data_IF_154760371442
#
_entry.id   IF_154760371442
#
_cell.length_a   1.000
_cell.length_b   1.000
_cell.length_c   1.000
_cell.angle_alpha   90.00
_cell.angle_beta   90.00
_cell.angle_gamma   90.00
#
_symmetry.space_group_name_H-M   'P 1'
#
loop_
_entity.id
_entity.type
_entity.pdbx_description
1 polymer ?
#
# COMPACT_ATOMS: atom_id res chain seq x y z
N UNK A 1 -7.38 6.35 -8.01
CA UNK A 1 -8.55 5.02 -8.47
C UNK A 1 -8.97 4.77 -7.25
N UNK A 2 -9.59 4.44 -6.21
CA UNK A 2 -9.96 3.56 -5.12
C UNK A 2 -8.47 2.19 -5.21
N UNK A 3 -8.09 2.03 -4.69
CA UNK A 3 -7.37 0.36 -4.42
C UNK A 3 -9.06 -0.25 -4.37
N UNK A 4 -8.99 -1.44 -5.11
CA UNK A 4 -10.26 -2.44 -5.05
C UNK A 4 -10.09 -3.16 -4.03
N UNK A 5 -10.89 -3.11 -3.67
CA UNK A 5 -11.16 -3.88 -2.02
C UNK A 5 -11.21 -5.00 -2.04
N UNK A 6 -11.96 -5.84 -3.60
CA UNK A 6 -11.48 -7.42 -3.38
C UNK A 6 -9.72 -8.01 -4.45
N UNK A 7 -8.74 -6.89 -4.22
CA UNK A 7 -7.52 -7.09 -5.07
C UNK A 7 -7.40 -8.63 -4.32
N UNK A 8 -7.46 -8.92 -3.31
CA UNK A 8 -6.98 -10.49 -3.26
C UNK A 8 -7.35 -11.42 -3.54
N UNK A 9 -8.56 -11.72 -3.63
CA UNK A 9 -9.13 -12.50 -4.85
C UNK A 9 -9.11 -12.56 -6.43
N UNK A 10 -9.06 -11.18 -7.02
CA UNK A 10 -8.97 -10.95 -8.36
C UNK A 10 -7.71 -11.52 -8.82
N UNK A 11 -6.60 -10.90 -8.28
CA UNK A 11 -4.91 -10.48 -8.58
C UNK A 11 -4.30 -11.67 -7.64
N UNK A 12 -3.13 -11.95 -8.80
CA UNK A 12 -2.03 -13.00 -8.25
C UNK A 12 -1.03 -12.03 -7.29
N UNK A 13 -0.65 -12.81 -6.70
CA UNK A 13 1.11 -12.55 -5.89
C UNK A 13 1.55 -12.89 -6.94
N UNK A 14 2.74 -11.25 -7.63
CA UNK A 14 3.73 -11.19 -8.23
C UNK A 14 4.71 -11.77 -7.73
N UNK A 15 5.23 -10.86 -6.30
CA UNK A 15 6.04 -11.31 -5.84
C UNK A 15 6.37 -11.04 -4.45
N UNK A 16 7.26 -10.42 -3.89
CA UNK A 16 7.40 -10.05 -2.49
C UNK A 16 8.32 -8.46 -2.51
N UNK A 17 8.00 -8.06 -1.15
CA UNK A 17 8.79 -6.75 -1.50
C UNK A 17 8.65 -6.18 0.49
N UNK A 18 10.10 -6.23 1.13
CA UNK A 18 9.87 -5.75 2.36
C UNK A 18 10.01 -6.84 3.37
N UNK A 19 9.66 -8.02 2.71
CA UNK A 19 8.75 -9.08 3.99
C UNK A 19 7.32 -9.43 3.76
N UNK A 20 6.43 -8.47 2.95
CA UNK A 20 5.35 -8.65 2.18
C UNK A 20 5.16 -9.05 0.95
N UNK A 21 4.06 -9.41 0.75
CA UNK A 21 3.68 -9.70 -0.90
C UNK A 21 3.47 -8.55 -1.44
N UNK A 22 3.63 -8.53 -2.58
CA UNK A 22 2.99 -7.60 -3.95
C UNK A 22 2.11 -8.37 -5.12
N UNK A 23 1.00 -7.82 -5.18
CA UNK A 23 -0.03 -8.04 -5.88
C UNK A 23 -0.48 -7.45 -7.25
N UNK A 24 -0.66 -7.81 -8.22
CA UNK A 24 -0.85 -7.59 -9.63
C UNK A 24 0.21 -7.42 -10.55
N UNK A 25 0.06 -6.71 -11.44
CA UNK A 25 1.05 -6.86 -12.32
C UNK A 25 2.21 -5.83 -11.71
N UNK A 26 3.23 -5.92 -12.12
CA UNK A 26 4.44 -5.01 -11.54
C UNK A 26 5.03 -5.14 -13.18
N UNK A 27 5.28 -3.66 -13.72
CA UNK A 27 6.22 -3.10 -14.60
C UNK A 27 6.78 -1.34 -14.14
N UNK A 28 7.79 -1.63 -13.82
CA UNK A 28 8.33 -0.86 -13.52
C UNK A 28 8.72 0.52 -14.47
N UNK A 29 8.94 1.54 -14.16
CA UNK A 29 8.02 2.51 -12.95
C UNK A 29 7.38 2.65 -13.10
N UNK A 30 6.12 2.50 -14.13
CA UNK A 30 5.26 3.53 -14.23
C UNK A 30 4.00 1.93 -13.79
N UNK A 31 3.90 0.88 -13.29
CA UNK A 31 3.47 -0.12 -12.69
C UNK A 31 3.91 -0.62 -11.51
N UNK A 32 3.65 -0.62 -10.22
CA UNK A 32 4.20 -0.94 -9.13
C UNK A 32 2.91 -2.24 -8.16
N UNK A 33 1.92 -2.39 -8.76
CA UNK A 33 0.94 -3.27 -8.02
C UNK A 33 0.66 -2.65 -6.53
N UNK A 34 -0.20 -3.71 -5.94
CA UNK A 34 -0.56 -3.40 -4.72
C UNK A 34 0.68 -3.89 -3.37
N UNK A 35 1.19 -3.14 -2.42
CA UNK A 35 2.07 -3.75 -1.51
C UNK A 35 1.28 -4.22 -0.19
N UNK A 36 1.53 -5.23 0.22
CA UNK A 36 0.66 -6.18 1.79
C UNK A 36 -0.49 -6.43 1.33
N UNK A 37 -0.54 -7.38 2.90
CA UNK A 37 -1.71 -8.37 2.61
C UNK A 37 -3.50 -7.94 3.62
N UNK A 38 -2.56 -7.54 5.27
CA UNK A 38 -3.36 -7.56 6.16
C UNK A 38 -3.61 -5.94 6.09
N UNK A 39 -2.68 -5.03 5.81
CA UNK A 39 -2.95 -3.66 4.85
C UNK A 39 -1.96 -3.32 4.41
N UNK A 40 -2.60 -3.46 2.77
CA UNK A 40 -1.94 -2.79 1.89
C UNK A 40 -2.40 -1.87 0.99
N UNK A 41 -1.54 -1.30 0.15
CA UNK A 41 -1.13 -0.30 -0.22
C UNK A 41 -0.88 -0.65 -1.75
N UNK A 42 -1.99 0.52 -2.70
CA UNK A 42 -1.78 0.54 -4.47
C UNK A 42 -0.95 1.50 -4.68
N UNK A 43 0.12 0.92 -4.51
CA UNK A 43 1.30 2.02 -4.90
C UNK A 43 0.90 2.60 -6.73
N UNK A 44 0.24 2.34 -7.34
CA UNK A 44 -0.12 2.97 -8.37
C UNK A 44 -1.43 4.17 -8.33
N UNK A 45 -2.02 4.18 -6.92
CA UNK A 45 -2.92 5.14 -6.63
C UNK A 45 -2.35 5.84 -5.48
N UNK A 46 -1.55 5.51 -5.02
CA UNK A 46 -0.65 6.37 -3.44
C UNK A 46 -0.26 7.45 -4.22
N UNK A 47 0.07 8.99 -4.16
CA UNK A 47 0.04 10.03 -4.55
C UNK A 47 1.18 10.35 -3.74
N UNK A 48 1.68 10.05 -2.71
CA UNK A 48 2.75 9.64 -1.45
C UNK A 48 2.24 10.79 -0.06
N UNK A 49 1.42 11.11 -0.44
CA UNK A 49 0.62 12.24 0.92
C UNK A 49 0.86 11.89 2.15
N UNK A 50 1.38 10.80 2.67
CA UNK A 50 1.73 10.66 4.15
C UNK A 50 1.34 10.52 5.79
N UNK A 51 -0.25 10.89 5.22
CA UNK A 51 -0.71 10.75 6.27
C UNK A 51 -1.30 8.98 6.79
N UNK A 52 -0.99 8.67 6.55
CA UNK A 52 -0.66 6.98 6.86
C UNK A 52 0.21 6.59 7.61
N UNK A 53 1.60 7.39 7.20
CA UNK A 53 2.76 7.07 7.91
C UNK A 53 2.36 8.09 9.34
N UNK A 54 2.24 9.20 9.67
CA UNK A 54 1.82 10.03 10.48
C UNK A 54 0.70 9.69 11.18
N UNK A 55 -0.40 8.79 11.29
CA UNK A 55 -1.69 8.49 11.89
C UNK A 55 -1.36 7.11 12.73
N UNK A 56 -0.26 6.48 11.88
CA UNK A 56 -0.85 5.15 11.86
C UNK A 56 0.06 5.01 13.84
N UNK A 57 -0.13 4.77 15.07
CA UNK A 57 0.26 4.43 16.49
C UNK A 57 1.10 3.55 16.68
N UNK A 58 0.99 2.76 15.64
CA UNK A 58 2.08 1.58 15.73
C UNK A 58 3.28 1.50 14.18
N UNK A 59 3.45 2.04 13.58
CA UNK A 59 4.85 2.27 12.75
C UNK A 59 4.51 1.52 11.99
N UNK A 60 3.26 0.72 11.32
CA UNK A 60 3.07 -0.12 10.09
C UNK A 60 4.08 0.47 8.79
N UNK A 61 3.93 2.30 8.50
CA UNK A 61 4.46 2.46 6.97
C UNK A 61 5.79 3.40 6.97
N UNK A 62 6.40 2.87 6.12
CA UNK A 62 7.74 3.92 6.30
C UNK A 62 7.57 4.27 4.54
N UNK A 63 8.51 5.04 3.99
CA UNK A 63 8.82 5.63 2.59
C UNK A 63 9.80 4.85 1.78
N UNK A 64 9.16 4.25 1.16
CA UNK A 64 9.95 4.02 -0.54
C UNK A 64 9.84 4.99 -1.80
N UNK A 65 11.32 4.71 -2.10
CA UNK A 65 11.40 5.68 -3.54
C UNK A 65 11.13 4.95 -4.80
N UNK A 66 10.14 5.54 -5.33
CA UNK A 66 9.64 5.06 -6.82
C UNK A 66 10.03 5.89 -8.02
N UNK A 67 11.34 5.71 -8.00
CA UNK A 67 11.59 7.37 -9.17
C UNK A 67 10.63 6.87 -10.58
N UNK A 68 10.54 8.21 -11.53
CA UNK A 68 9.40 7.66 -12.72
C UNK A 68 8.71 7.16 -12.59
N UNK A 69 7.74 7.10 -11.64
CA UNK A 69 6.07 6.59 -10.80
C UNK A 69 5.41 7.85 -11.62
N UNK A 70 4.10 7.53 -12.27
CA UNK A 70 3.44 9.03 -12.90
C UNK A 70 2.56 9.76 -11.79
N UNK A 71 2.38 8.96 -10.58
CA UNK A 71 1.59 9.57 -9.48
C UNK A 71 2.59 10.35 -8.45
N UNK A 72 3.41 9.36 -8.31
CA UNK A 72 4.36 10.20 -7.05
C UNK A 72 5.93 9.49 -7.05
N UNK A 73 7.09 10.06 -7.30
CA UNK A 73 8.36 9.86 -6.97
C UNK A 73 8.54 8.97 -5.25
N UNK A 74 7.40 9.06 -4.64
CA UNK A 74 7.29 8.07 -3.68
C UNK A 74 6.27 7.58 -2.89
N UNK A 75 6.16 6.31 -2.32
CA UNK A 75 5.42 5.71 -1.69
C UNK A 75 5.85 5.56 -0.26
N UNK A 76 4.21 5.22 0.14
CA UNK A 76 4.34 4.51 1.64
C UNK A 76 4.11 2.85 1.41
N UNK A 77 5.02 2.43 2.01
CA UNK A 77 4.94 0.98 1.77
C UNK A 77 4.69 -0.01 3.81
N UNK A 78 3.87 -0.55 3.40
CA UNK A 78 3.88 -1.55 4.78
C UNK A 78 4.83 -2.22 5.27
N UNK A 79 5.71 -2.11 5.19
CA UNK A 79 7.05 -2.76 6.06
C UNK A 79 6.78 -3.28 7.27
N UNK A 80 5.94 -3.19 8.35
CA UNK A 80 5.65 -3.54 9.34
C UNK A 80 4.30 -3.87 9.51
N UNK A 81 3.64 -4.88 8.09
CA UNK A 81 2.31 -5.16 8.02
C UNK A 81 1.68 -5.70 9.09
N UNK A 82 2.33 -6.73 9.76
CA UNK A 82 2.01 -7.68 10.87
C UNK A 82 1.90 -6.76 12.22
N UNK A 83 2.12 -5.51 12.60
CA UNK A 83 2.06 -4.69 13.40
C UNK A 83 0.74 -4.18 13.65
N UNK A 84 -0.35 -3.77 12.43
CA UNK A 84 -1.33 -3.93 11.83
C UNK A 84 -2.22 -4.04 12.97
N UNK A 85 -2.52 -2.88 13.78
CA UNK A 85 -3.61 -3.48 15.44
C UNK A 85 -5.09 -3.06 14.36
N UNK A 86 -5.44 -3.04 13.07
CA UNK A 86 -6.97 -2.91 12.95
C UNK A 86 -7.51 -1.55 13.11
N UNK A 87 -6.96 -0.43 13.28
CA UNK A 87 -7.49 0.76 13.97
C UNK A 87 -8.52 1.56 12.48
N UNK A 88 -8.35 1.47 11.39
CA UNK A 88 -8.75 1.69 10.19
C UNK A 88 -8.53 3.08 10.14
N UNK A 89 -7.83 3.92 10.73
CA UNK A 89 -7.45 5.07 10.82
C UNK A 89 -6.78 5.53 9.39
N UNK A 90 -5.79 4.58 8.94
CA UNK A 90 -5.08 5.06 7.72
C UNK A 90 -5.66 4.76 6.83
N UNK A 91 -6.75 4.04 6.57
CA UNK A 91 -7.83 4.02 5.21
C UNK A 91 -8.90 4.46 5.12
N UNK A 92 -8.95 5.50 6.17
CA UNK A 92 -10.20 6.40 6.22
C UNK A 92 -9.15 7.53 5.24
N UNK A 93 -8.27 7.51 6.13
CA UNK A 93 -7.73 9.21 6.29
C UNK A 93 -7.02 9.83 4.61
N UNK A 94 -6.80 8.22 4.29
CA UNK A 94 -6.07 8.42 2.98
C UNK A 94 -7.07 9.19 1.84
N UNK A 95 -5.98 10.20 1.24
CA UNK A 95 -7.21 11.30 0.19
C UNK A 95 -7.26 10.65 -0.45
N UNK A 96 -6.48 9.38 -1.24
CA UNK A 96 -6.56 8.51 -2.96
C UNK A 96 -7.11 7.40 -2.30
N UNK A 97 -7.34 7.10 -1.11
CA UNK A 97 -8.31 5.88 -0.70
C UNK A 97 -7.32 4.53 -1.26
N UNK A 98 -5.92 4.85 -1.15
CA UNK A 98 -4.88 3.96 -1.70
C UNK A 98 -4.65 2.39 -0.89
N UNK A 99 -5.46 2.15 0.50
CA UNK A 99 -5.10 1.70 1.24
C UNK A 99 -6.29 0.70 2.01
N UNK A 100 -6.07 -0.49 1.65
CA UNK A 100 -7.08 -1.46 2.27
C UNK A 100 -6.64 -2.31 3.48
N UNK A 101 -7.27 -2.11 4.39
CA UNK A 101 -7.27 -2.62 5.64
C UNK A 101 -8.05 -4.34 5.66
N UNK A 102 -7.55 -5.66 5.82
CA UNK A 102 -7.99 -6.70 5.54
C UNK A 102 -8.12 -7.42 6.84
N UNK A 103 -9.02 -7.51 7.80
CA UNK A 103 -9.08 -8.62 8.87
C UNK A 103 -9.18 -9.79 8.77
N UNK A 104 -8.36 -10.76 9.48
CA UNK A 104 -8.65 -12.14 9.87
C UNK A 104 -9.85 -12.59 9.80
#
# INVERSE_FOLDING_TARGET
>A
MPIDPDFQKKLQVSGTHAGHKVWGTVEPPTKLGIHGSQTAVDWDCCSGDGVCISVCPVGVYDWADTPGHPTSEKKSDPVNESACIFCMACEIQCPEQAIKITQP
#
